data_IF_442962347853
#
_entry.id   IF_442962347853
#
_cell.length_a   1.000
_cell.length_b   1.000
_cell.length_c   1.000
_cell.angle_alpha   90.00
_cell.angle_beta   90.00
_cell.angle_gamma   90.00
#
_symmetry.space_group_name_H-M   'P 1'
#
loop_
_entity.id
_entity.type
_entity.pdbx_description
1 polymer ?
#
# COMPACT_ATOMS: atom_id res chain seq x y z
N UNK A 1 -30.58 16.04 16.58
CA UNK A 1 -29.15 16.12 17.22
C UNK A 1 -28.23 15.04 16.77
N UNK A 2 -28.38 14.18 17.05
CA UNK A 2 -27.75 12.88 16.40
C UNK A 2 -27.87 12.77 14.70
N UNK A 3 -29.10 12.41 13.99
CA UNK A 3 -29.32 13.00 12.80
C UNK A 3 -28.78 13.54 11.88
N UNK A 4 -29.02 14.87 12.67
CA UNK A 4 -28.22 15.94 11.91
C UNK A 4 -26.79 16.03 11.86
N UNK A 5 -26.09 15.78 12.95
CA UNK A 5 -24.50 15.56 13.25
C UNK A 5 -24.49 14.07 12.34
N UNK A 6 -24.87 13.18 11.62
CA UNK A 6 -24.06 12.25 11.01
C UNK A 6 -24.84 12.67 9.88
N UNK A 7 -25.87 13.21 9.34
CA UNK A 7 -25.83 13.68 7.49
C UNK A 7 -24.85 14.53 7.37
N UNK A 8 -24.64 15.66 8.29
CA UNK A 8 -23.31 16.57 7.94
C UNK A 8 -22.02 15.95 7.99
N UNK A 9 -21.83 15.20 8.90
CA UNK A 9 -20.80 14.27 8.88
C UNK A 9 -20.54 13.16 7.38
N UNK A 10 -21.31 12.87 7.07
CA UNK A 10 -21.32 12.01 5.63
C UNK A 10 -21.30 12.96 4.37
N UNK A 11 -22.18 13.81 4.66
CA UNK A 11 -21.94 15.00 3.37
C UNK A 11 -20.30 15.36 3.01
N UNK A 12 -20.01 15.45 4.48
CA UNK A 12 -18.17 16.22 4.52
C UNK A 12 -17.51 14.75 3.70
N UNK A 13 -17.36 13.77 4.44
CA UNK A 13 -16.35 12.76 3.73
C UNK A 13 -17.10 12.32 2.06
N UNK A 14 -18.44 12.30 2.20
CA UNK A 14 -18.79 12.22 0.62
C UNK A 14 -17.86 13.52 -0.64
N UNK A 15 -17.89 14.50 0.07
CA UNK A 15 -17.36 15.50 -0.31
C UNK A 15 -15.87 15.16 -1.07
N UNK A 16 -15.13 14.41 -0.43
CA UNK A 16 -13.50 14.17 -0.59
C UNK A 16 -14.00 13.06 -1.21
N UNK A 17 -14.24 12.04 -0.93
CA UNK A 17 -14.23 10.47 -1.69
C UNK A 17 -15.97 10.06 -2.05
N UNK A 18 -16.11 9.69 -3.35
CA UNK A 18 -17.56 9.18 -3.31
C UNK A 18 -17.84 8.27 -2.84
N UNK A 19 -18.94 7.79 -2.41
CA UNK A 19 -19.82 6.79 -1.15
C UNK A 19 -19.14 5.65 -2.12
N UNK A 20 -19.16 5.20 -3.37
CA UNK A 20 -18.76 3.80 -4.14
C UNK A 20 -17.38 3.53 -3.74
N UNK A 21 -16.44 4.17 -3.53
CA UNK A 21 -14.94 4.50 -3.42
C UNK A 21 -14.57 4.38 -1.86
N UNK A 22 -15.50 4.72 -0.87
CA UNK A 22 -15.24 4.81 0.43
C UNK A 22 -14.76 3.37 0.61
N UNK A 23 -16.10 1.94 0.75
CA UNK A 23 -15.49 1.06 1.37
C UNK A 23 -14.29 0.43 0.79
N UNK A 24 -14.04 0.36 -0.62
CA UNK A 24 -13.13 0.15 -1.43
C UNK A 24 -11.97 0.52 -0.63
N UNK A 25 -11.61 1.93 -0.38
CA UNK A 25 -10.52 2.64 0.42
C UNK A 25 -10.28 2.32 1.59
N UNK A 26 -11.12 2.01 2.48
CA UNK A 26 -11.05 1.82 4.18
C UNK A 26 -10.97 0.72 3.80
N UNK A 27 -11.73 -0.40 3.18
CA UNK A 27 -11.34 -2.20 2.99
C UNK A 27 -9.48 -2.45 2.87
N UNK A 28 -9.08 -1.67 1.43
CA UNK A 28 -7.84 -1.95 1.74
C UNK A 28 -6.95 -1.43 2.29
N UNK A 29 -6.74 -0.30 3.28
CA UNK A 29 -6.06 0.08 4.11
C UNK A 29 -6.38 -1.23 5.35
N UNK A 30 -7.34 -1.19 5.81
CA UNK A 30 -7.54 -2.61 6.71
C UNK A 30 -7.20 -4.12 6.75
N UNK A 31 -7.41 -4.13 5.62
CA UNK A 31 -6.84 -5.22 4.52
C UNK A 31 -5.56 -5.79 4.39
N UNK A 32 -4.99 -4.58 4.41
CA UNK A 32 -3.26 -4.70 4.19
C UNK A 32 -2.67 -5.06 5.30
N UNK A 33 -3.54 -4.24 6.69
CA UNK A 33 -3.01 -4.06 8.48
C UNK A 33 -3.35 -5.56 8.46
N UNK A 34 -3.97 -6.54 8.31
CA UNK A 34 -4.84 -7.67 8.69
C UNK A 34 -3.50 -8.81 7.77
N UNK A 35 -2.87 -8.74 6.80
CA UNK A 35 -2.22 -8.93 5.72
C UNK A 35 -1.25 -8.81 6.41
N UNK A 36 -0.41 -8.23 6.95
CA UNK A 36 0.89 -7.78 7.98
C UNK A 36 1.44 -8.25 9.02
N UNK A 37 0.21 -7.63 9.84
CA UNK A 37 -0.16 -8.49 11.39
C UNK A 37 -0.26 -9.34 11.29
N UNK A 38 -1.34 -9.96 10.44
CA UNK A 38 -1.67 -11.34 10.81
C UNK A 38 -0.65 -12.27 10.21
N UNK A 39 -0.19 -12.58 9.03
CA UNK A 39 0.76 -13.11 8.35
C UNK A 39 2.38 -13.08 9.71
N UNK A 40 2.53 -12.06 10.14
CA UNK A 40 3.48 -11.60 11.01
C UNK A 40 3.01 -12.69 12.47
N UNK A 41 1.63 -12.49 12.77
CA UNK A 41 1.54 -12.68 13.89
C UNK A 41 1.29 -14.48 13.85
N UNK A 42 1.66 -15.43 12.53
CA UNK A 42 1.52 -16.63 12.35
C UNK A 42 2.79 -16.83 12.54
N UNK A 43 3.42 -16.36 11.49
CA UNK A 43 4.76 -16.93 10.74
C UNK A 43 6.33 -16.06 11.54
N UNK A 44 5.67 -15.53 12.61
CA UNK A 44 7.41 -14.41 13.22
C UNK A 44 8.34 -15.44 13.82
N UNK A 45 7.88 -16.58 14.84
CA UNK A 45 8.40 -17.18 15.11
C UNK A 45 9.28 -19.06 14.07
N UNK A 46 8.77 -18.48 13.02
CA UNK A 46 8.78 -19.58 11.98
C UNK A 46 10.47 -19.06 11.72
N UNK A 47 11.09 -20.50 10.76
CA UNK A 47 12.33 -20.10 9.60
C UNK A 47 12.27 -19.37 8.62
N UNK A 48 13.07 -18.08 9.07
CA UNK A 48 12.97 -16.78 8.14
C UNK A 48 14.42 -17.30 6.44
N UNK A 49 13.95 -16.99 5.45
CA UNK A 49 14.66 -17.71 4.51
C UNK A 49 15.92 -16.71 4.04
N UNK A 50 16.86 -16.06 4.40
CA UNK A 50 17.64 -14.62 3.93
C UNK A 50 18.05 -15.11 2.23
N UNK A 51 17.61 -13.70 1.87
CA UNK A 51 17.86 -13.79 0.18
C UNK A 51 18.42 -12.73 -0.41
N UNK A 52 19.46 -12.24 0.47
CA UNK A 52 20.06 -11.14 0.16
C UNK A 52 21.55 -11.76 -0.77
N UNK A 53 21.50 -10.42 -2.18
CA UNK A 53 22.38 -11.01 -3.25
C UNK A 53 23.78 -10.05 -2.40
N UNK A 54 25.12 -10.70 -3.34
CA UNK A 54 26.17 -9.95 -3.52
C UNK A 54 26.08 -8.95 -3.79
N UNK A 55 25.15 -8.65 -4.04
CA UNK A 55 24.78 -6.70 -4.46
C UNK A 55 24.15 -6.04 -3.62
N UNK A 56 23.38 -6.84 -2.84
CA UNK A 56 22.21 -5.91 -1.53
C UNK A 56 23.51 -5.91 -0.82
N UNK A 57 24.45 -6.92 -0.40
CA UNK A 57 25.52 -6.92 0.64
C UNK A 57 26.94 -5.89 0.70
N UNK A 58 26.47 -5.45 -1.36
CA UNK A 58 27.61 -3.90 -1.49
C UNK A 58 27.12 -2.56 -1.23
N UNK A 59 25.50 -2.33 -1.03
CA UNK A 59 24.93 -1.58 -1.33
C UNK A 59 24.59 -0.91 0.65
N UNK A 60 25.10 0.50 0.27
CA UNK A 60 25.83 0.93 1.47
C UNK A 60 24.25 1.43 2.10
N UNK A 61 24.23 1.28 4.06
CA UNK A 61 23.24 1.93 4.66
C UNK A 61 23.17 3.36 4.73
N UNK A 62 22.19 4.25 4.47
CA UNK A 62 22.05 5.56 4.27
C UNK A 62 20.69 6.06 4.79
N UNK A 63 20.86 6.74 6.12
CA UNK A 63 19.52 6.59 6.92
C UNK A 63 18.94 7.32 6.36
N UNK A 64 19.34 8.70 5.70
CA UNK A 64 18.60 9.55 5.05
C UNK A 64 17.86 9.25 4.48
N UNK A 65 17.59 8.29 3.81
CA UNK A 65 16.44 8.09 3.16
C UNK A 65 15.00 7.72 4.03
N UNK A 66 15.56 7.61 5.24
CA UNK A 66 14.08 7.42 6.09
C UNK A 66 13.20 8.26 5.96
N UNK A 67 13.67 10.08 5.19
CA UNK A 67 12.60 10.89 4.56
C UNK A 67 11.48 10.23 4.13
N UNK A 68 12.35 9.25 2.69
CA UNK A 68 11.44 9.18 1.95
C UNK A 68 10.40 8.18 2.42
N UNK A 69 11.40 7.22 3.02
CA UNK A 69 10.57 6.01 3.83
C UNK A 69 9.10 6.20 4.97
N UNK A 70 9.40 7.15 5.34
CA UNK A 70 8.34 8.00 6.55
C UNK A 70 7.70 8.67 5.88
N UNK A 71 7.50 9.14 4.76
CA UNK A 71 7.13 9.94 3.72
C UNK A 71 6.41 9.56 2.58
N UNK A 72 6.62 7.96 2.61
CA UNK A 72 5.65 7.56 1.79
C UNK A 72 4.30 7.10 1.72
N UNK A 73 3.63 7.27 3.51
CA UNK A 73 2.53 7.33 3.78
C UNK A 73 2.05 8.53 3.51
N UNK A 74 2.05 9.51 3.36
CA UNK A 74 1.42 10.58 2.88
C UNK A 74 1.46 10.56 1.41
N UNK A 75 2.30 9.57 0.76
CA UNK A 75 2.38 10.08 -1.06
C UNK A 75 1.35 8.76 -1.33
N UNK A 76 1.17 7.68 -0.35
CA UNK A 76 0.22 6.86 0.11
C UNK A 76 -1.03 6.65 -0.23
N UNK A 77 -1.47 7.72 0.90
CA UNK A 77 -2.73 8.53 1.12
C UNK A 77 -3.32 9.28 0.23
N UNK A 78 -2.71 9.98 -0.09
CA UNK A 78 -2.81 11.20 -1.04
C UNK A 78 -3.12 10.22 -2.38
N UNK A 79 -2.93 9.11 -3.35
CA UNK A 79 -3.03 8.98 -4.43
C UNK A 79 -3.95 7.40 -4.48
N UNK A 80 -4.01 6.61 -2.94
CA UNK A 80 -5.36 6.03 -2.72
C UNK A 80 -6.87 6.93 -3.00
N UNK A 81 -6.39 8.18 -2.09
CA UNK A 81 -7.86 8.92 -2.24
C UNK A 81 -7.79 9.19 -4.10
N UNK A 82 -7.12 10.04 -4.39
CA UNK A 82 -7.07 9.97 -5.58
C UNK A 82 -7.58 9.13 -6.78
N UNK A 83 -7.12 7.69 -6.85
CA UNK A 83 -8.04 6.53 -6.79
C UNK A 83 -9.20 6.09 -6.47
N UNK A 84 -9.55 6.28 -5.45
CA UNK A 84 -10.93 6.18 -4.84
C UNK A 84 -11.88 7.25 -5.43
N UNK A 85 -11.50 8.38 -5.96
CA UNK A 85 -12.07 9.07 -6.96
C UNK A 85 -12.63 9.08 -8.42
N UNK A 86 -11.52 8.04 -8.64
CA UNK A 86 -11.29 7.67 -10.12
C UNK A 86 -12.95 7.23 -10.72
N UNK A 87 -13.63 7.27 -11.58
CA UNK A 87 -14.81 6.88 -12.08
C UNK A 87 -14.97 5.06 -11.65
N UNK A 88 -16.41 4.81 -11.24
CA UNK A 88 -16.67 3.80 -10.37
C UNK A 88 -15.95 2.21 -10.85
N UNK A 89 -16.20 2.20 -12.31
CA UNK A 89 -15.28 0.95 -13.09
C UNK A 89 -13.60 1.08 -12.37
N UNK A 90 -13.35 2.07 -12.34
CA UNK A 90 -11.49 2.13 -12.05
C UNK A 90 -11.40 1.96 -11.17
N UNK A 91 -11.93 2.48 -9.99
CA UNK A 91 -12.29 2.09 -8.41
C UNK A 91 -12.28 0.74 -8.13
N UNK A 92 -13.14 0.40 -8.65
CA UNK A 92 -13.45 -1.21 -8.54
C UNK A 92 -12.31 -2.51 -9.15
N UNK A 93 -11.54 -1.57 -9.96
CA UNK A 93 -10.50 -2.55 -10.79
C UNK A 93 -9.61 -2.20 -9.93
N UNK A 94 -8.89 -1.05 -9.76
CA UNK A 94 -7.82 -0.61 -8.86
C UNK A 94 -7.71 -1.65 -7.90
N UNK A 95 -8.81 -1.42 -6.97
CA UNK A 95 -8.87 -2.18 -5.55
C UNK A 95 -9.29 -3.33 -5.53
N UNK A 96 -9.82 -4.11 -6.78
CA UNK A 96 -9.84 -5.35 -7.12
C UNK A 96 -8.11 -6.05 -7.37
N UNK A 97 -6.96 -5.29 -7.87
CA UNK A 97 -6.22 -6.03 -8.07
C UNK A 97 -5.13 -5.11 -6.73
N UNK A 98 -5.38 -4.43 -5.88
CA UNK A 98 -5.20 -4.05 -4.40
C UNK A 98 -5.09 -5.50 -3.54
N UNK A 99 -6.50 -5.68 -3.48
CA UNK A 99 -6.87 -7.19 -2.72
C UNK A 99 -6.61 -8.34 -2.83
N UNK A 100 -6.15 -8.79 -4.55
CA UNK A 100 -5.83 -9.72 -4.81
C UNK A 100 -3.87 -9.88 -4.77
N UNK A 101 -3.51 -8.45 -4.95
CA UNK A 101 -1.87 -8.63 -3.93
C UNK A 101 -1.61 -9.12 -3.28
N UNK A 102 -2.24 -8.25 -1.73
CA UNK A 102 -2.43 -8.68 -0.55
C UNK A 102 -2.71 -10.10 0.09
N UNK A 103 -3.38 -10.82 -1.23
CA UNK A 103 -3.40 -12.08 -1.05
C UNK A 103 -2.58 -12.85 -1.28
N UNK A 104 -2.25 -12.59 -2.21
CA UNK A 104 -0.24 -13.42 -2.81
C UNK A 104 0.64 -13.08 -1.78
N UNK A 105 0.65 -12.12 -1.46
CA UNK A 105 1.55 -11.36 -0.45
C UNK A 105 1.31 -12.22 0.83
N UNK A 106 0.19 -12.46 1.60
CA UNK A 106 -0.32 -13.34 2.69
C UNK A 106 0.35 -14.79 2.15
N UNK A 107 -0.43 -15.36 0.97
CA UNK A 107 0.52 -16.86 0.82
C UNK A 107 1.94 -16.93 0.60
N UNK A 108 2.65 -15.51 0.10
CA UNK A 108 3.90 -15.94 -0.24
C UNK A 108 4.48 -16.15 1.53
N UNK A 109 4.62 -14.67 2.25
CA UNK A 109 4.83 -14.84 3.55
C UNK A 109 4.69 -16.16 4.58
N UNK A 110 3.68 -16.52 4.20
CA UNK A 110 3.29 -18.20 5.10
C UNK A 110 4.26 -19.37 4.27
N UNK A 111 3.88 -19.07 2.91
CA UNK A 111 4.81 -20.52 1.89
C UNK A 111 5.82 -20.29 2.62
N UNK A 112 7.05 -19.25 2.21
CA UNK A 112 8.28 -18.93 1.99
C UNK A 112 8.84 -17.03 2.86
N UNK A 113 8.91 -17.51 4.29
CA UNK A 113 9.08 -16.67 4.99
C UNK A 113 10.42 -15.98 4.34
N UNK A 114 11.00 -14.87 4.85
CA UNK A 114 11.83 -14.25 4.13
C UNK A 114 12.54 -13.17 4.96
N UNK A 115 13.79 -12.95 5.65
CA UNK A 115 14.70 -11.85 6.17
C UNK A 115 15.64 -11.75 5.33
N UNK A 116 16.67 -10.23 6.19
CA UNK A 116 17.82 -10.02 5.47
C UNK A 116 18.66 -9.47 6.68
N UNK A 117 20.21 -9.02 6.32
CA UNK A 117 21.03 -8.83 7.57
C UNK A 117 20.49 -6.93 7.29
N UNK A 118 19.96 -6.38 9.11
CA UNK A 118 20.47 -5.21 8.90
C UNK A 118 21.81 -4.89 9.71
N UNK A 119 21.74 -3.59 9.64
CA UNK A 119 23.37 -3.57 10.18
C UNK A 119 22.64 -3.13 12.15
N UNK A 120 23.42 -3.26 12.62
CA UNK A 120 23.66 -2.64 14.01
C UNK A 120 23.56 -0.98 14.23
N UNK A 121 22.82 -0.66 15.11
CA UNK A 121 22.92 0.82 14.85
C UNK A 121 23.76 1.38 15.83
N UNK A 122 24.96 2.22 16.25
CA UNK A 122 26.07 2.31 16.98
C UNK A 122 25.77 3.46 17.29
N UNK A 123 25.13 4.86 16.60
CA UNK A 123 25.29 5.93 16.82
C UNK A 123 24.17 6.22 17.67
N UNK A 124 24.28 8.10 18.27
CA UNK A 124 23.32 8.58 19.11
C UNK A 124 22.88 9.61 18.39
N UNK A 125 23.29 9.88 16.84
CA UNK A 125 22.81 11.18 15.77
C UNK A 125 21.08 11.22 15.63
N UNK A 126 20.26 12.06 15.49
CA UNK A 126 19.24 11.85 15.09
C UNK A 126 18.97 10.76 13.95
N UNK A 127 19.74 10.22 12.82
CA UNK A 127 19.24 9.39 11.88
C UNK A 127 19.86 7.87 12.49
N UNK A 128 20.62 7.81 13.23
CA UNK A 128 20.87 6.78 14.23
C UNK A 128 18.76 6.33 14.83
N UNK A 129 19.33 7.60 15.88
CA UNK A 129 17.77 7.10 16.72
C UNK A 129 16.61 7.03 16.12
N UNK A 130 16.84 7.06 14.63
CA UNK A 130 15.35 7.30 13.53
C UNK A 130 15.44 6.20 12.95
N UNK A 131 16.88 5.83 12.98
CA UNK A 131 17.07 4.19 12.05
C UNK A 131 16.87 2.92 13.14
N UNK A 132 17.16 2.93 14.51
CA UNK A 132 16.50 2.41 15.49
C UNK A 132 15.45 2.69 15.73
N UNK A 133 14.09 3.61 15.71
CA UNK A 133 13.16 3.73 15.80
C UNK A 133 12.65 2.76 14.64
N UNK A 134 12.95 3.05 13.84
CA UNK A 134 12.63 2.05 12.50
C UNK A 134 12.20 0.61 12.83
N UNK A 135 13.59 -0.27 13.06
CA UNK A 135 13.92 -1.28 13.07
C UNK A 135 13.31 -2.10 14.38
N UNK A 136 12.80 -0.88 15.49
CA UNK A 136 12.33 -1.60 16.72
C UNK A 136 10.54 -1.73 16.22
N UNK A 137 9.63 -1.15 15.34
CA UNK A 137 8.78 -0.81 15.08
C UNK A 137 8.46 -1.65 14.23
N UNK A 138 8.68 -2.10 13.17
CA UNK A 138 9.08 -2.85 11.72
C UNK A 138 10.33 -4.05 11.82
N UNK A 139 9.74 -5.09 11.94
CA UNK A 139 10.90 -5.99 12.01
C UNK A 139 11.67 -6.75 10.97
N UNK A 140 12.51 -7.36 10.60
CA UNK A 140 12.98 -7.81 9.37
C UNK A 140 12.14 -8.92 9.31
N UNK A 141 10.86 -9.15 8.95
CA UNK A 141 10.07 -10.36 8.30
C UNK A 141 9.09 -9.36 7.89
N UNK A 142 8.56 -10.52 6.59
CA UNK A 142 7.42 -9.98 5.47
C UNK A 142 8.17 -9.76 4.14
N UNK A 143 9.34 -9.47 4.10
CA UNK A 143 10.20 -8.93 2.92
C UNK A 143 9.70 -8.84 1.68
N UNK A 144 9.61 -10.37 1.42
CA UNK A 144 9.27 -10.83 0.15
C UNK A 144 8.35 -11.17 -0.29
N UNK A 145 7.16 -10.62 -1.16
CA UNK A 145 7.40 -9.65 -1.74
C UNK A 145 7.38 -8.28 -1.37
N UNK A 146 8.15 -7.04 -1.92
CA UNK A 146 8.01 -5.76 -0.98
C UNK A 146 6.69 -4.72 -1.32
N UNK A 147 5.60 -4.85 -0.20
CA UNK A 147 4.51 -4.51 0.12
C UNK A 147 4.74 -2.63 -0.03
N UNK A 148 5.97 -2.20 0.39
CA UNK A 148 6.17 -0.81 0.37
C UNK A 148 6.06 -0.62 -1.32
N UNK A 149 7.15 -1.09 -1.72
CA UNK A 149 6.96 -0.95 -3.55
C UNK A 149 6.08 -1.12 -4.25
N UNK A 150 5.22 -2.56 -4.12
CA UNK A 150 4.15 -2.85 -4.45
C UNK A 150 3.05 -2.02 -4.40
N UNK A 151 2.58 -1.02 -2.82
CA UNK A 151 1.41 -0.01 -2.95
C UNK A 151 2.27 1.53 -3.26
N UNK A 152 3.72 2.03 -3.49
CA UNK A 152 4.07 2.63 -4.40
C UNK A 152 3.89 2.55 -5.81
N UNK A 153 4.05 1.41 -6.81
CA UNK A 153 3.88 1.04 -7.82
C UNK A 153 1.99 1.24 -8.40
N UNK A 154 1.42 0.93 -7.42
CA UNK A 154 0.00 1.17 -7.47
C UNK A 154 -0.41 2.42 -7.27
N UNK A 155 0.45 3.62 -6.49
CA UNK A 155 -0.04 4.41 -6.36
C UNK A 155 0.44 5.27 -8.10
N UNK A 156 1.36 5.31 -8.62
CA UNK A 156 1.75 5.35 -10.13
C UNK A 156 0.80 4.75 -11.04
N UNK A 157 0.39 3.49 -11.09
CA UNK A 157 -0.34 2.71 -11.89
C UNK A 157 -1.92 3.24 -11.70
N UNK A 158 -2.09 3.60 -10.60
CA UNK A 158 -3.66 3.99 -10.51
C UNK A 158 -3.91 5.41 -10.76
N UNK A 159 -2.62 6.26 -11.19
CA UNK A 159 -3.25 7.54 -12.08
C UNK A 159 -2.25 7.35 -13.10
N UNK A 160 -1.67 6.85 -13.86
CA UNK A 160 -1.26 7.00 -15.06
C UNK A 160 -1.69 7.18 -16.26
N UNK A 161 -2.98 6.42 -16.62
CA UNK A 161 -3.65 6.31 -17.72
C UNK A 161 -4.58 7.66 -17.51
N UNK A 162 -4.93 8.31 -16.61
CA UNK A 162 -5.70 9.16 -16.09
C UNK A 162 -5.92 10.36 -16.57
N UNK A 163 -6.99 11.07 -17.35
CA UNK A 163 -6.95 11.84 -18.07
C UNK A 163 -6.92 13.38 -16.96
N UNK A 164 -7.76 12.90 -16.00
CA UNK A 164 -8.11 14.82 -15.02
C UNK A 164 -6.64 14.34 -14.43
N UNK A 165 -5.66 13.92 -14.55
CA UNK A 165 -4.60 13.92 -13.59
C UNK A 165 -2.89 14.72 -14.51
N UNK A 166 -2.71 15.85 -13.96
CA UNK A 166 -1.90 16.25 -14.51
C UNK A 166 -0.34 15.72 -15.38
N UNK A 167 0.19 15.60 -16.41
CA UNK A 167 1.21 14.96 -16.73
C UNK A 167 2.31 15.03 -15.61
N UNK A 168 2.46 16.48 -14.94
CA UNK A 168 3.88 16.63 -13.71
C UNK A 168 3.21 15.91 -12.87
N UNK A 169 1.89 15.34 -12.34
CA UNK A 169 1.81 15.08 -11.01
C UNK A 169 2.06 13.92 -11.52
N UNK A 170 2.02 12.74 -12.50
CA UNK A 170 2.43 11.68 -12.68
C UNK A 170 3.57 11.26 -12.93
N UNK A 171 4.64 12.57 -13.27
CA UNK A 171 5.78 11.92 -13.44
C UNK A 171 6.32 12.17 -11.76
N UNK A 172 5.79 12.88 -10.71
CA UNK A 172 6.06 13.27 -9.91
C UNK A 172 5.60 11.93 -9.10
N UNK A 173 4.54 11.40 -8.91
CA UNK A 173 4.26 9.79 -8.57
C UNK A 173 5.44 8.94 -8.75
N UNK A 174 5.28 8.62 -10.36
CA UNK A 174 6.31 7.55 -10.93
C UNK A 174 7.77 7.57 -9.82
N UNK A 175 8.18 9.40 -9.81
CA UNK A 175 9.66 9.62 -9.43
C UNK A 175 9.68 9.05 -7.67
N UNK A 176 8.47 9.56 -6.74
CA UNK A 176 8.72 9.34 -5.66
C UNK A 176 7.93 7.81 -5.38
N UNK A 177 7.77 6.90 -6.42
CA UNK A 177 7.33 5.61 -6.32
C UNK A 177 8.61 5.03 -6.57
N UNK A 178 9.92 5.27 -7.51
CA UNK A 178 11.22 4.91 -7.65
C UNK A 178 11.88 5.06 -6.14
N UNK A 179 11.77 6.79 -5.85
CA UNK A 179 12.22 7.28 -4.68
C UNK A 179 11.88 6.04 -3.45
N UNK A 180 10.69 5.03 -3.28
CA UNK A 180 10.57 4.21 -2.21
C UNK A 180 11.58 3.38 -3.09
N UNK A 181 11.67 3.24 -3.64
CA UNK A 181 12.28 1.51 -3.86
C UNK A 181 13.72 1.21 -3.59
N UNK A 182 14.45 2.56 -3.85
CA UNK A 182 15.52 3.22 -3.51
C UNK A 182 15.58 3.16 -1.89
N UNK A 183 14.94 3.75 -0.96
CA UNK A 183 14.90 4.14 0.35
C UNK A 183 14.27 2.72 0.96
N UNK A 184 13.56 1.88 0.49
CA UNK A 184 13.28 0.58 1.26
C UNK A 184 15.11 -0.23 1.19
N UNK A 185 15.65 -0.47 -0.10
CA UNK A 185 17.23 -0.31 -0.62
C UNK A 185 18.46 0.20 0.92
N UNK A 186 18.20 1.67 1.11
CA UNK A 186 19.24 2.08 1.22
C UNK A 186 18.48 2.17 2.70
N UNK A 187 17.63 1.97 3.23
CA UNK A 187 16.91 1.63 5.04
C UNK A 187 17.70 0.08 5.23
N UNK A 188 18.00 -1.07 4.49
CA UNK A 188 18.37 -1.60 4.53
C UNK A 188 16.56 -3.01 4.70
N UNK A 189 15.60 -2.71 4.62
CA UNK A 189 13.82 -3.08 4.85
C UNK A 189 13.86 -3.70 3.85
N UNK A 190 14.27 -3.67 2.82
CA UNK A 190 14.34 -4.70 1.84
C UNK A 190 15.45 -4.99 0.89
N UNK A 191 15.52 -5.79 0.22
CA UNK A 191 16.71 -6.29 -1.01
C UNK A 191 16.38 -6.47 -2.49
N UNK A 192 17.37 -6.18 -3.28
CA UNK A 192 16.51 -6.24 -4.81
C UNK A 192 15.24 -7.05 -5.14
N UNK A 193 15.54 -7.92 -4.66
CA UNK A 193 14.37 -9.10 -5.04
C UNK A 193 13.30 -9.24 -4.43
N UNK A 194 12.81 -8.79 -3.19
CA UNK A 194 11.31 -7.63 -2.65
C UNK A 194 11.47 -6.98 -3.63
N UNK A 195 11.96 -5.96 -4.04
CA UNK A 195 11.52 -4.65 -5.11
C UNK A 195 11.23 -5.20 -6.51
N UNK A 196 11.92 -6.22 -6.71
CA UNK A 196 11.79 -6.55 -8.23
C UNK A 196 10.31 -7.50 -7.93
N UNK A 197 10.17 -8.10 -7.03
CA UNK A 197 9.24 -9.08 -6.70
C UNK A 197 7.60 -8.03 -6.09
N UNK A 198 7.79 -7.08 -5.41
CA UNK A 198 6.56 -6.28 -5.39
C UNK A 198 6.39 -5.24 -6.33
N UNK A 199 7.08 -4.57 -7.32
CA UNK A 199 6.89 -4.53 -8.88
C UNK A 199 6.14 -5.29 -9.98
N UNK A 200 6.67 -6.50 -10.05
CA UNK A 200 5.74 -7.40 -11.13
C UNK A 200 4.66 -7.90 -10.77
N UNK A 201 4.37 -7.92 -9.02
CA UNK A 201 3.41 -8.02 -8.43
C UNK A 201 2.30 -7.00 -8.44
N UNK A 202 2.71 -5.79 -8.53
CA UNK A 202 1.87 -4.62 -8.37
C UNK A 202 1.40 -4.89 -10.37
N UNK A 203 2.06 -5.13 -11.10
CA UNK A 203 2.00 -4.76 -12.36
C UNK A 203 1.04 -6.09 -13.13
N UNK A 204 1.13 -7.47 -12.10
CA UNK A 204 0.33 -8.33 -13.02
C UNK A 204 -0.97 -8.09 -12.29
N UNK A 205 -1.43 -7.94 -11.14
CA UNK A 205 -2.15 -7.40 -10.37
C UNK A 205 -3.16 -6.53 -10.93
N UNK A 206 -2.37 -5.35 -11.51
CA UNK A 206 -2.80 -4.56 -11.74
C UNK A 206 -3.81 -4.54 -13.75
N UNK A 207 -3.08 -5.60 -14.12
CA UNK A 207 -3.38 -6.35 -15.03
C UNK A 207 -4.46 -6.95 -14.94
N UNK A 208 -4.68 -7.95 -14.09
CA UNK A 208 -5.65 -8.81 -14.05
C UNK A 208 -6.72 -7.64 -13.71
N UNK A 209 -6.79 -6.96 -12.81
CA UNK A 209 -7.73 -6.03 -12.21
C UNK A 209 -8.45 -4.97 -13.62
N UNK A 210 -7.79 -4.71 -14.42
CA UNK A 210 -8.30 -4.37 -15.27
C UNK A 210 -8.68 -5.27 -16.73
N UNK A 211 -7.99 -6.55 -16.92
CA UNK A 211 -8.68 -7.40 -17.82
C UNK A 211 -9.53 -8.16 -17.45
N UNK A 212 -10.13 -8.84 -16.14
CA UNK A 212 -10.70 -9.79 -15.69
C UNK A 212 -12.66 -8.81 -15.40
N UNK A 213 -12.77 -9.92 -15.28
CA UNK A 213 -14.71 -9.47 -14.05
C UNK A 213 -14.27 -9.76 -13.01
N UNK A 214 -13.19 -10.09 -12.20
CA UNK A 214 -13.37 -9.90 -10.57
C UNK A 214 -14.28 -8.90 -10.15
N UNK A 215 -13.87 -8.03 -10.64
CA UNK A 215 -14.15 -6.36 -9.65
C UNK A 215 -15.64 -6.57 -9.91
N UNK A 216 -16.36 -7.10 -10.80
CA UNK A 216 -18.13 -7.38 -10.21
C UNK A 216 -18.48 -7.81 -9.44
N UNK A 217 -17.78 -9.12 -8.53
CA UNK A 217 -17.87 -9.28 -7.12
C UNK A 217 -17.41 -8.50 -6.48
N UNK A 218 -16.56 -7.57 -5.98
CA UNK A 218 -15.75 -6.56 -5.08
C UNK A 218 -17.18 -5.33 -5.67
N UNK A 219 -17.33 -5.09 -6.62
CA UNK A 219 -18.52 -4.09 -6.55
C UNK A 219 -20.07 -4.83 -6.11
N UNK A 220 -20.52 -5.64 -6.12
CA UNK A 220 -21.55 -5.83 -5.42
C UNK A 220 -21.44 -6.04 -3.94
N UNK A 221 -20.41 -6.52 -3.27
CA UNK A 221 -20.72 -5.96 -2.08
C UNK A 221 -20.41 -4.52 -1.63
N UNK A 222 -19.64 -3.79 -2.34
CA UNK A 222 -19.51 -2.22 -2.53
C UNK A 222 -20.58 -0.78 -2.17
N UNK A 223 -21.40 -1.98 -3.13
CA UNK A 223 -23.21 -1.49 -3.45
C UNK A 223 -23.72 -1.26 -2.30
N UNK A 224 -24.05 -2.59 -2.00
CA UNK A 224 -24.49 -2.32 -0.54
C UNK A 224 -24.00 -1.78 0.80
N UNK A 225 -22.99 -1.50 0.64
CA UNK A 225 -22.51 -0.50 1.93
C UNK A 225 -22.67 0.98 1.46
N UNK A 226 -22.21 0.87 -0.08
CA UNK A 226 -22.75 2.24 -0.42
C UNK A 226 -24.29 2.54 -0.94
N UNK A 227 -25.18 1.38 -0.37
CA UNK A 227 -26.48 2.36 -0.74
C UNK A 227 -26.78 2.49 1.16
N UNK A 228 -26.40 2.13 2.01
CA UNK A 228 -26.51 1.81 3.65
C UNK A 228 -25.90 3.70 3.65
N UNK A 229 -24.58 3.67 3.10
CA UNK A 229 -24.14 5.28 3.04
C UNK A 229 -24.75 6.29 2.86
N UNK A 230 -25.35 6.22 2.01
CA UNK A 230 -26.36 6.76 0.78
C UNK A 230 -27.83 7.21 1.66
N UNK A 231 -28.58 6.29 2.86
CA UNK A 231 -29.34 6.11 3.12
C UNK A 231 -29.61 7.42 4.46
N UNK A 232 -27.87 7.44 4.75
CA UNK A 232 -27.92 8.69 5.68
C UNK A 232 -27.96 10.06 5.79
N UNK A 233 -27.66 10.21 4.10
CA UNK A 233 -27.04 11.70 3.08
C UNK A 233 -28.46 11.92 2.55
N UNK A 234 -28.83 11.05 1.91
CA UNK A 234 -30.45 11.24 1.49
C UNK A 234 -31.56 10.83 2.50
N UNK A 235 -32.09 11.53 3.12
CA UNK A 235 -32.75 11.35 4.35
C UNK A 235 -34.01 10.11 3.68
N UNK A 236 -34.02 8.93 4.51
CA UNK A 236 -35.01 8.03 4.06
C UNK A 236 -36.55 8.80 4.11
N UNK A 237 -36.76 8.92 2.63
CA UNK A 237 -38.27 9.30 2.50
C UNK A 237 -38.91 8.23 3.10
#
# INVERSE_FOLDING_TARGET
MRREFMKRFWKYVTGIVPAYGLFPLVFSFVFNCLVYSGSRAIAGGWYHHNIESNLDLRLPFVPQFLIIYFGCYVFWAVNYILAARQEREQVYRFFTADIISRCVCLIIFLAYPTTNTRPVIEGNGIWDLLAGWLYSIDAADNLFPSIHCLVSWFCFLGIKDQKRIPTWYKGVSFTLAVLVFLSTIFTKQHVLVDVAGGVILAQVCFILGQKTKLWHIYERFGTKIEKKINSYTEGVK
#
